data_IF_892444331838
#
_entry.id   IF_892444331838
#
_cell.length_a   1.000
_cell.length_b   1.000
_cell.length_c   1.000
_cell.angle_alpha   90.00
_cell.angle_beta   90.00
_cell.angle_gamma   90.00
#
_symmetry.space_group_name_H-M   'P 1'
#
loop_
_entity.id
_entity.type
_entity.pdbx_description
1 polymer ?
#
# COMPACT_ATOMS: atom_id res chain seq x y z
N UNK A 1 -10.83 -6.44 -65.15
CA UNK A 1 -11.86 -5.97 -64.65
C UNK A 1 -11.68 -4.92 -64.11
N UNK A 2 -11.29 -3.73 -64.22
CA UNK A 2 -12.24 -2.24 -64.02
C UNK A 2 -13.01 -2.62 -62.89
N UNK A 3 -12.46 -1.90 -61.80
CA UNK A 3 -13.28 -0.80 -61.19
C UNK A 3 -14.56 -0.05 -61.69
N UNK A 4 -15.15 0.52 -60.64
CA UNK A 4 -15.35 0.93 -59.80
C UNK A 4 -17.03 1.92 -59.48
N UNK A 5 -17.34 2.46 -57.58
CA UNK A 5 -18.06 3.03 -57.87
C UNK A 5 -19.45 3.37 -57.40
N UNK A 6 -19.94 3.83 -56.40
CA UNK A 6 -20.73 4.73 -55.62
C UNK A 6 -21.22 4.88 -54.46
N UNK A 7 -20.43 6.25 -53.71
CA UNK A 7 -20.74 7.62 -54.06
C UNK A 7 -22.01 8.27 -53.27
N UNK A 8 -22.42 9.65 -53.01
CA UNK A 8 -23.06 10.71 -52.20
C UNK A 8 -22.96 10.87 -50.77
N UNK A 9 -22.95 11.57 -50.08
CA UNK A 9 -22.35 13.01 -50.92
C UNK A 9 -23.61 13.72 -50.85
N UNK A 10 -23.47 15.28 -50.37
CA UNK A 10 -24.36 16.10 -49.92
C UNK A 10 -25.20 16.33 -48.86
N UNK A 11 -25.11 17.59 -47.89
CA UNK A 11 -24.93 18.87 -48.22
C UNK A 11 -25.94 19.66 -47.94
N UNK A 12 -26.06 20.59 -47.30
CA UNK A 12 -26.52 22.09 -46.92
C UNK A 12 -27.81 22.06 -46.12
N UNK A 13 -28.13 23.32 -45.49
CA UNK A 13 -28.35 24.36 -45.59
C UNK A 13 -28.44 25.30 -44.11
N UNK A 14 -27.48 25.87 -43.21
CA UNK A 14 -27.77 27.29 -43.67
C UNK A 14 -28.86 27.97 -43.01
N UNK A 15 -28.55 29.40 -41.74
CA UNK A 15 -29.52 30.47 -41.04
C UNK A 15 -30.78 30.05 -40.45
N UNK A 16 -30.28 31.38 -39.57
CA UNK A 16 -30.97 32.08 -38.56
C UNK A 16 -31.35 32.50 -37.46
N UNK A 17 -31.23 33.46 -37.21
CA UNK A 17 -31.55 34.88 -35.91
C UNK A 17 -32.86 34.64 -35.14
N UNK A 18 -32.05 34.50 -33.49
CA UNK A 18 -33.18 35.84 -32.96
C UNK A 18 -31.83 36.61 -31.41
N UNK A 19 -32.75 38.07 -32.35
CA UNK A 19 -31.92 39.26 -31.32
C UNK A 19 -33.27 39.53 -30.30
N UNK A 20 -33.21 40.62 -29.61
CA UNK A 20 -34.18 41.44 -29.13
C UNK A 20 -34.03 41.43 -27.36
N UNK A 21 -34.47 41.94 -26.08
CA UNK A 21 -33.96 43.43 -26.33
C UNK A 21 -34.32 43.41 -24.48
N UNK A 22 -34.31 44.54 -24.12
CA UNK A 22 -35.19 45.13 -22.60
C UNK A 22 -34.19 45.42 -21.58
N UNK A 23 -33.33 46.45 -21.09
CA UNK A 23 -34.00 47.68 -20.49
C UNK A 23 -34.53 47.53 -19.04
N UNK A 24 -33.74 48.19 -18.36
CA UNK A 24 -34.26 49.21 -17.08
C UNK A 24 -33.12 49.54 -16.29
N UNK A 25 -32.97 50.99 -16.86
CA UNK A 25 -32.20 51.68 -15.93
C UNK A 25 -32.95 52.61 -15.03
N UNK A 26 -32.70 53.09 -14.28
CA UNK A 26 -33.11 53.55 -13.16
C UNK A 26 -32.07 54.70 -12.27
N UNK A 27 -32.21 55.96 -13.26
CA UNK A 27 -31.07 56.94 -12.31
C UNK A 27 -32.49 57.82 -11.31
N UNK A 28 -31.90 58.53 -10.67
CA UNK A 28 -32.10 59.72 -10.10
C UNK A 28 -31.96 60.20 -8.66
N UNK A 29 -31.91 60.94 -8.14
CA UNK A 29 -31.32 62.44 -8.41
C UNK A 29 -30.68 63.23 -6.77
N UNK A 30 -29.12 63.98 -6.75
CA UNK A 30 -28.89 64.93 -6.33
C UNK A 30 -30.03 65.48 -4.81
N UNK A 31 -29.03 66.06 -4.37
CA UNK A 31 -29.28 66.91 -3.04
C UNK A 31 -27.99 67.10 -2.03
N UNK A 32 -27.41 67.64 -2.23
CA UNK A 32 -26.93 69.02 -1.62
C UNK A 32 -26.83 69.20 0.26
N UNK A 33 -25.77 69.36 0.37
CA UNK A 33 -25.08 70.25 2.03
C UNK A 33 -25.57 71.46 1.69
N UNK A 34 -26.19 71.83 3.02
CA UNK A 34 -24.59 72.55 4.04
C UNK A 34 -25.42 73.01 5.07
N UNK A 35 -24.16 73.49 6.28
CA UNK A 35 -24.18 74.59 7.19
C UNK A 35 -24.76 74.41 8.26
N UNK A 36 -23.97 74.85 9.17
CA UNK A 36 -23.91 75.34 10.67
C UNK A 36 -24.87 75.36 11.97
N UNK A 37 -24.06 75.35 13.14
CA UNK A 37 -23.95 75.79 14.02
C UNK A 37 -24.80 77.00 14.31
N UNK A 38 -25.50 76.72 16.34
CA UNK A 38 -24.71 77.68 17.44
C UNK A 38 -25.27 76.79 18.32
N UNK A 39 -24.74 76.91 19.60
CA UNK A 39 -24.46 77.51 20.97
C UNK A 39 -26.24 76.97 21.41
N UNK A 40 -25.62 76.77 22.76
CA UNK A 40 -26.47 76.89 24.12
C UNK A 40 -25.91 76.51 25.51
N UNK A 41 -25.32 77.52 26.44
CA UNK A 41 -24.61 76.68 27.71
C UNK A 41 -26.15 76.32 28.61
N UNK A 42 -24.87 75.80 29.51
CA UNK A 42 -25.53 76.29 31.71
C UNK A 42 -24.49 74.43 32.12
N UNK A 43 -24.10 75.01 33.11
CA UNK A 43 -23.75 76.19 34.28
C UNK A 43 -22.83 75.04 34.93
N UNK A 44 -21.74 75.86 35.73
CA UNK A 44 -20.99 75.73 36.69
C UNK A 44 -21.28 74.37 37.51
N UNK A 45 -20.31 73.85 38.18
CA UNK A 45 -20.09 73.21 39.94
C UNK A 45 -19.08 73.08 39.93
N UNK A 46 -18.01 74.26 40.64
CA UNK A 46 -17.22 73.72 41.74
C UNK A 46 -16.31 73.25 41.91
N UNK A 47 -14.76 73.59 41.94
CA UNK A 47 -13.55 73.19 41.98
C UNK A 47 -13.40 72.51 43.16
N UNK A 48 -12.96 71.59 43.47
CA UNK A 48 -11.85 71.03 44.24
C UNK A 48 -10.71 70.29 44.20
N UNK A 49 -9.39 70.38 44.33
CA UNK A 49 -8.30 69.45 43.61
C UNK A 49 -8.52 68.63 44.77
N UNK A 50 -8.22 67.15 44.77
CA UNK A 50 -6.78 66.59 45.34
C UNK A 50 -6.71 64.95 44.77
N UNK A 51 -5.75 64.72 44.47
CA UNK A 51 -4.77 63.57 43.73
C UNK A 51 -5.80 62.25 44.67
N UNK A 52 -5.70 61.27 43.73
CA UNK A 52 -5.46 59.72 43.77
C UNK A 52 -5.39 59.17 42.42
N UNK A 53 -4.61 57.89 42.42
CA UNK A 53 -3.26 57.19 41.47
C UNK A 53 -4.12 56.49 40.56
N UNK A 54 -3.65 56.04 39.29
CA UNK A 54 -3.62 54.77 38.68
C UNK A 54 -4.61 53.92 38.71
N UNK A 55 -4.58 53.40 36.95
CA UNK A 55 -4.85 52.70 35.99
C UNK A 55 -6.01 51.96 35.54
N UNK A 56 -6.05 51.49 34.71
CA UNK A 56 -6.79 50.36 33.85
C UNK A 56 -8.08 50.94 32.78
N UNK A 57 -7.80 51.29 31.59
CA UNK A 57 -8.64 50.80 30.29
C UNK A 57 -7.26 50.53 29.25
N UNK A 58 -6.94 49.35 29.12
CA UNK A 58 -6.11 49.08 27.99
C UNK A 58 -6.92 48.34 27.43
N UNK A 59 -7.65 48.19 26.33
CA UNK A 59 -8.01 47.48 25.56
C UNK A 59 -8.34 48.11 23.77
N UNK A 60 -7.45 48.18 23.03
CA UNK A 60 -7.74 48.18 21.49
C UNK A 60 -6.42 48.12 20.76
N UNK A 61 -5.44 47.01 20.82
CA UNK A 61 -4.48 46.29 20.28
C UNK A 61 -5.15 45.54 19.63
N UNK A 62 -5.95 45.43 18.45
CA UNK A 62 -5.82 44.37 17.26
C UNK A 62 -4.54 44.41 17.16
N UNK A 63 -3.90 43.23 17.17
CA UNK A 63 -3.01 42.72 16.79
C UNK A 63 -3.47 42.30 15.65
N UNK A 64 -3.20 43.35 14.26
CA UNK A 64 -3.20 42.74 12.46
C UNK A 64 -1.48 41.77 12.64
N UNK A 65 -2.06 40.50 12.72
CA UNK A 65 -1.14 39.66 12.58
C UNK A 65 -1.19 39.95 11.39
N UNK A 66 0.59 41.00 10.69
CA UNK A 66 0.57 40.98 9.24
C UNK A 66 0.87 39.33 9.03
N UNK A 67 -0.11 38.71 8.06
CA UNK A 67 0.29 37.96 7.29
C UNK A 67 1.37 37.95 6.90
N UNK A 68 2.59 37.56 6.91
CA UNK A 68 3.91 37.75 6.18
C UNK A 68 3.63 37.10 4.67
N UNK A 69 4.24 37.68 3.93
CA UNK A 69 3.34 37.89 2.57
C UNK A 69 4.47 36.40 2.00
N UNK A 70 3.86 35.20 1.72
CA UNK A 70 4.03 33.62 1.77
C UNK A 70 3.99 33.59 0.04
N UNK A 71 3.90 34.98 -0.76
CA UNK A 71 4.29 35.00 -1.94
C UNK A 71 5.47 34.24 -2.46
N UNK A 72 6.04 33.67 -3.48
CA UNK A 72 6.99 32.58 -3.24
C UNK A 72 7.32 31.32 -2.44
N UNK A 73 6.45 31.35 -1.50
CA UNK A 73 6.75 30.40 -0.48
C UNK A 73 7.03 28.97 -1.38
N UNK A 74 7.52 27.72 -0.61
CA UNK A 74 7.84 26.83 -1.19
C UNK A 74 7.70 25.89 -0.19
N UNK A 75 6.56 25.39 -0.29
CA UNK A 75 6.01 23.89 0.71
C UNK A 75 6.38 22.35 0.29
N UNK A 76 7.23 21.92 1.58
CA UNK A 76 7.50 20.50 1.12
C UNK A 76 5.94 19.53 1.82
N UNK A 77 5.42 18.89 0.68
CA UNK A 77 4.22 18.05 1.69
C UNK A 77 4.45 16.78 1.48
N UNK A 78 4.40 15.79 2.32
CA UNK A 78 4.34 14.52 2.50
C UNK A 78 3.13 14.17 2.29
N UNK A 79 3.26 12.86 1.41
CA UNK A 79 1.45 12.18 1.68
C UNK A 79 1.33 10.33 1.60
N UNK A 80 0.80 9.73 2.13
CA UNK A 80 0.38 8.47 2.01
C UNK A 80 -0.79 7.98 1.53
N UNK A 81 -0.43 7.19 0.76
CA UNK A 81 -2.15 6.29 0.41
C UNK A 81 -2.03 5.05 0.75
N UNK A 82 -2.87 4.53 0.94
CA UNK A 82 -3.11 2.74 1.87
C UNK A 82 -4.43 2.30 1.30
N UNK A 83 -4.24 0.89 0.65
CA UNK A 83 -5.15 0.06 0.20
C UNK A 83 -5.02 -0.81 0.81
N UNK A 84 -6.30 -1.71 1.29
CA UNK A 84 -6.40 -2.88 1.90
C UNK A 84 -6.85 -4.24 1.11
N UNK A 85 -6.34 -5.45 1.01
CA UNK A 85 -7.25 -6.20 0.21
C UNK A 85 -6.89 -7.74 0.53
N UNK A 86 -8.31 -8.50 0.77
CA UNK A 86 -8.08 -9.66 0.84
C UNK A 86 -6.94 -10.63 0.06
N UNK A 87 -6.23 -11.29 0.56
CA UNK A 87 -5.56 -12.09 0.26
C UNK A 87 -5.88 -13.22 -0.89
N UNK A 88 -5.24 -13.68 -2.42
CA UNK A 88 -6.23 -14.52 -3.32
C UNK A 88 -5.21 -15.08 -3.92
N UNK A 89 -3.97 -15.22 -3.32
CA UNK A 89 -3.05 -16.34 -3.39
C UNK A 89 -2.44 -16.77 -2.86
N UNK A 90 -2.39 -17.98 -2.79
CA UNK A 90 -1.66 -18.63 -2.01
C UNK A 90 0.02 -19.24 -2.39
N UNK A 91 1.36 -19.78 -1.82
CA UNK A 91 2.31 -19.96 -2.12
C UNK A 91 2.63 -21.26 -1.16
N UNK A 92 2.53 -22.27 -1.67
CA UNK A 92 2.68 -23.74 -0.74
C UNK A 92 4.24 -24.14 -1.17
N UNK A 93 5.39 -24.76 0.19
CA UNK A 93 5.72 -25.86 0.00
C UNK A 93 6.09 -26.56 0.58
N UNK A 94 5.74 -27.65 -0.09
CA UNK A 94 6.09 -29.53 0.33
C UNK A 94 7.57 -29.63 0.31
N UNK A 95 7.67 -30.99 1.20
CA UNK A 95 8.83 -31.43 1.53
C UNK A 95 8.77 -33.35 0.98
N UNK A 96 9.70 -33.92 0.57
CA UNK A 96 9.85 -35.08 0.83
C UNK A 96 11.41 -35.63 1.25
N UNK A 97 11.93 -36.55 2.29
CA UNK A 97 12.85 -37.26 2.54
C UNK A 97 12.67 -38.50 3.16
N UNK A 98 13.59 -39.31 2.69
CA UNK A 98 13.68 -40.35 2.74
C UNK A 98 15.06 -40.67 2.88
N UNK A 99 15.75 -41.89 3.69
CA UNK A 99 16.47 -42.51 3.67
C UNK A 99 16.87 -44.19 3.64
N UNK A 100 17.78 -44.75 3.50
CA UNK A 100 17.90 -45.65 3.11
C UNK A 100 19.63 -46.39 3.06
N UNK A 101 19.50 -47.42 3.18
CA UNK A 101 21.70 -47.97 2.98
C UNK A 101 22.45 -47.85 1.34
N UNK A 102 21.36 -47.59 0.91
CA UNK A 102 21.57 -47.61 -0.70
C UNK A 102 20.94 -46.42 -0.93
N UNK A 103 21.85 -45.45 -1.41
CA UNK A 103 21.71 -44.55 -2.60
C UNK A 103 20.63 -44.18 -3.48
N UNK A 104 20.81 -45.43 -4.20
CA UNK A 104 20.05 -45.65 -5.11
C UNK A 104 18.24 -45.52 -5.10
N UNK A 105 18.02 -46.50 -3.85
CA UNK A 105 17.25 -46.85 -3.38
C UNK A 105 16.30 -45.55 -2.94
N UNK A 106 16.72 -44.54 -1.76
CA UNK A 106 16.66 -43.79 -1.42
C UNK A 106 15.65 -42.44 -2.52
N UNK A 107 16.73 -42.66 -3.46
CA UNK A 107 16.57 -41.36 -4.38
C UNK A 107 15.25 -42.05 -5.04
N UNK A 108 15.26 -42.53 -5.86
CA UNK A 108 13.66 -43.61 -6.48
C UNK A 108 13.05 -43.17 -5.57
N UNK A 109 12.80 -43.17 -4.08
CA UNK A 109 12.02 -43.23 -3.48
C UNK A 109 11.47 -41.77 -3.24
N UNK A 110 11.63 -40.83 -2.98
CA UNK A 110 12.13 -39.51 -3.42
C UNK A 110 11.04 -39.21 -4.97
N UNK A 111 12.10 -39.55 -5.64
CA UNK A 111 11.49 -39.18 -6.89
C UNK A 111 9.83 -40.31 -7.20
N UNK A 112 9.52 -41.18 -7.21
CA UNK A 112 8.45 -41.37 -7.15
C UNK A 112 7.32 -40.73 -6.41
N UNK A 113 7.32 -40.60 -5.34
CA UNK A 113 6.83 -39.78 -4.31
C UNK A 113 6.45 -38.12 -4.70
N UNK A 114 7.50 -37.69 -5.25
CA UNK A 114 7.23 -36.56 -6.10
C UNK A 114 6.79 -36.26 -7.13
N UNK A 115 6.99 -37.46 -8.01
CA UNK A 115 5.88 -37.48 -8.98
C UNK A 115 4.38 -37.53 -8.72
N UNK A 116 4.72 -38.68 -7.69
CA UNK A 116 2.43 -39.26 -7.39
C UNK A 116 2.14 -37.36 -6.81
N UNK A 117 3.00 -36.80 -5.44
CA UNK A 117 2.52 -36.07 -5.51
C UNK A 117 1.97 -34.66 -6.25
N UNK A 118 2.76 -34.25 -7.33
CA UNK A 118 2.97 -33.49 -8.22
C UNK A 118 1.20 -34.18 -9.17
N UNK A 119 1.04 -35.21 -9.09
CA UNK A 119 0.34 -35.49 -10.10
C UNK A 119 -0.99 -35.70 -9.48
N UNK A 120 -0.71 -35.78 -8.01
CA UNK A 120 -2.29 -35.17 -7.06
C UNK A 120 -2.53 -33.87 -7.35
N UNK A 121 -1.63 -32.99 -7.11
CA UNK A 121 -1.69 -31.56 -7.43
C UNK A 121 -2.20 -30.77 -8.41
N UNK A 122 -1.73 -31.72 -9.82
CA UNK A 122 -2.36 -30.87 -10.90
C UNK A 122 -4.04 -31.79 -10.95
N UNK A 123 -4.45 -32.83 -10.48
CA UNK A 123 -5.79 -33.66 -10.71
C UNK A 123 -6.25 -32.47 -9.41
N UNK A 124 -6.01 -32.01 -8.63
CA UNK A 124 -6.95 -31.30 -7.49
C UNK A 124 -7.04 -29.91 -7.89
N UNK A 125 -5.76 -29.15 -8.51
CA UNK A 125 -5.82 -28.05 -9.19
C UNK A 125 -5.15 -27.99 -10.31
N UNK A 126 -5.94 -28.00 -11.57
CA UNK A 126 -5.39 -28.18 -13.36
C UNK A 126 -4.77 -26.28 -13.08
N UNK A 127 -4.78 -25.34 -12.12
CA UNK A 127 -4.32 -24.26 -12.94
C UNK A 127 -3.18 -23.60 -11.84
N UNK A 128 -2.94 -24.27 -10.52
CA UNK A 128 -1.49 -24.21 -9.92
C UNK A 128 -0.29 -24.32 -10.91
N UNK A 129 0.40 -23.51 -10.68
CA UNK A 129 2.24 -23.33 -10.73
C UNK A 129 2.83 -24.11 -9.96
N UNK A 130 3.08 -25.22 -10.31
CA UNK A 130 4.47 -26.30 -9.64
C UNK A 130 5.76 -25.75 -9.92
N UNK A 131 6.41 -25.84 -9.00
CA UNK A 131 7.65 -25.92 -9.34
C UNK A 131 8.83 -26.81 -8.29
N UNK A 132 9.37 -27.40 -8.99
CA UNK A 132 10.38 -28.64 -7.70
C UNK A 132 11.67 -28.27 -8.13
N UNK A 133 12.40 -27.73 -6.37
CA UNK A 133 13.80 -27.63 -6.43
C UNK A 133 13.89 -27.89 -5.06
N UNK A 134 15.51 -27.76 -5.09
CA UNK A 134 16.50 -28.40 -3.66
C UNK A 134 16.49 -29.59 -4.03
N UNK A 135 16.93 -30.34 -4.64
CA UNK A 135 17.31 -31.59 -4.50
C UNK A 135 18.30 -31.95 -3.85
N UNK A 136 18.70 -32.82 -3.02
CA UNK A 136 19.96 -32.86 -1.70
C UNK A 136 20.02 -34.68 -1.94
N UNK A 137 21.46 -34.85 -1.73
CA UNK A 137 21.72 -35.89 -0.92
C UNK A 137 22.80 -36.12 0.36
N UNK A 138 22.81 -36.90 1.61
CA UNK A 138 23.46 -36.39 2.36
C UNK A 138 23.80 -37.98 2.95
N UNK A 139 24.90 -38.06 3.37
CA UNK A 139 25.50 -39.36 3.60
C UNK A 139 24.82 -39.12 5.09
N UNK A 140 24.14 -40.46 6.12
CA UNK A 140 23.96 -40.49 7.53
C UNK A 140 24.96 -41.23 8.05
N UNK A 141 25.41 -40.97 8.95
CA UNK A 141 26.54 -41.74 9.77
C UNK A 141 26.01 -41.81 11.45
N UNK A 142 26.84 -43.14 11.80
CA UNK A 142 26.08 -43.62 13.06
C UNK A 142 26.73 -42.23 14.17
N UNK A 143 25.76 -42.36 15.15
CA UNK A 143 26.00 -41.64 16.41
C UNK A 143 27.20 -42.29 17.21
N UNK A 144 27.80 -41.41 17.66
CA UNK A 144 29.30 -41.93 18.49
C UNK A 144 28.99 -42.97 19.46
N UNK A 145 28.99 -44.13 19.24
CA UNK A 145 29.67 -45.15 20.45
C UNK A 145 30.87 -44.97 20.77
N UNK A 146 31.01 -44.25 22.41
CA UNK A 146 32.56 -43.79 22.43
C UNK A 146 33.47 -45.51 22.15
N UNK A 147 34.26 -44.68 21.34
CA UNK A 147 35.49 -45.81 20.89
C UNK A 147 36.28 -46.01 21.90
N UNK A 148 36.41 -47.50 21.97
CA UNK A 148 37.63 -47.43 23.32
C UNK A 148 38.80 -47.34 22.88
N UNK A 149 39.47 -46.60 23.65
CA UNK A 149 40.74 -45.73 24.03
C UNK A 149 42.11 -46.98 23.14
N UNK A 150 42.55 -46.33 22.05
CA UNK A 150 43.27 -46.99 21.14
C UNK A 150 42.85 -46.82 19.68
N UNK A 151 41.46 -46.66 18.72
CA UNK A 151 41.56 -46.76 17.22
C UNK A 151 41.00 -45.15 16.96
N UNK A 152 42.01 -44.28 17.11
CA UNK A 152 41.73 -43.01 16.43
C UNK A 152 41.40 -42.69 15.35
N UNK A 153 41.83 -43.71 14.12
CA UNK A 153 41.98 -43.00 12.82
C UNK A 153 41.04 -43.52 11.56
N UNK A 154 40.05 -44.08 11.96
CA UNK A 154 39.35 -44.61 10.75
C UNK A 154 38.21 -43.90 10.36
N UNK A 155 37.85 -43.41 9.23
CA UNK A 155 37.14 -42.41 8.58
C UNK A 155 35.58 -43.39 8.82
N UNK A 156 34.88 -42.56 9.62
CA UNK A 156 33.48 -43.21 9.54
C UNK A 156 33.06 -43.11 7.86
N UNK A 157 32.15 -44.98 8.33
CA UNK A 157 31.56 -44.78 6.89
C UNK A 157 30.14 -44.59 7.31
N UNK A 158 29.55 -44.07 6.17
CA UNK A 158 28.24 -43.57 6.03
C UNK A 158 27.39 -45.17 6.62
N UNK A 159 26.00 -45.01 7.44
CA UNK A 159 25.55 -45.74 7.87
C UNK A 159 24.49 -45.62 6.80
N UNK A 160 23.99 -44.82 6.21
CA UNK A 160 23.11 -44.80 5.23
C UNK A 160 23.70 -43.24 4.24
N UNK A 161 22.27 -43.16 3.45
CA UNK A 161 21.90 -42.14 2.49
C UNK A 161 20.29 -41.06 2.88
N UNK A 162 20.68 -40.07 2.93
CA UNK A 162 19.33 -39.20 3.66
C UNK A 162 19.24 -38.63 1.52
N UNK A 163 17.61 -38.51 1.52
CA UNK A 163 17.72 -37.89 -0.19
C UNK A 163 16.36 -37.30 0.33
N UNK A 164 16.13 -35.80 -0.32
CA UNK A 164 15.12 -35.00 -0.02
C UNK A 164 14.85 -33.93 -1.05
N UNK A 165 13.41 -33.27 -1.41
CA UNK A 165 13.64 -32.43 -2.21
C UNK A 165 12.39 -31.72 -2.30
N UNK A 166 12.06 -30.13 -2.41
CA UNK A 166 10.90 -29.69 -2.32
C UNK A 166 10.40 -29.59 -3.50
N UNK A 167 8.70 -28.92 -3.32
CA UNK A 167 7.71 -28.67 -4.37
C UNK A 167 6.60 -27.87 -3.58
N UNK A 168 7.24 -26.67 -4.61
CA UNK A 168 6.71 -24.99 -4.70
C UNK A 168 5.34 -25.44 -5.17
N UNK A 169 4.43 -25.15 -5.12
CA UNK A 169 2.87 -24.96 -5.41
C UNK A 169 2.12 -23.16 -5.40
N UNK A 170 1.77 -22.68 -6.40
CA UNK A 170 1.53 -21.46 -6.19
C UNK A 170 -0.06 -21.33 -6.98
N UNK A 171 -1.04 -20.96 -5.72
CA UNK A 171 -2.47 -21.23 -6.86
C UNK A 171 -3.10 -19.53 -6.26
N UNK A 172 -4.59 -19.81 -6.83
CA UNK A 172 -5.90 -18.66 -6.87
C UNK A 172 -6.91 -19.59 -6.01
N UNK A 173 -7.17 -21.02 -6.15
CA UNK A 173 -7.60 -21.73 -5.96
C UNK A 173 -7.94 -22.67 -3.99
N UNK A 174 -8.21 -20.78 -3.48
CA UNK A 174 -8.21 -20.72 -2.15
C UNK A 174 -9.77 -21.44 -1.79
N UNK A 175 -10.68 -21.79 -2.30
CA UNK A 175 -11.85 -22.41 -1.53
C UNK A 175 -11.32 -23.94 -1.38
N UNK A 176 -10.91 -24.16 -2.47
CA UNK A 176 -10.00 -26.33 -2.87
C UNK A 176 -9.11 -26.40 -1.84
N UNK A 177 -8.73 -25.27 -1.32
CA UNK A 177 -7.11 -25.09 -0.80
C UNK A 177 -6.82 -26.41 1.09
N UNK A 178 -7.36 -26.65 1.57
CA UNK A 178 -7.48 -27.43 2.60
C UNK A 178 -7.34 -29.08 2.09
N UNK A 179 -8.85 -29.48 1.09
CA UNK A 179 -8.67 -30.13 0.38
C UNK A 179 -7.51 -30.76 0.13
N UNK A 180 -6.96 -29.37 -0.98
CA UNK A 180 -5.96 -30.19 -1.87
C UNK A 180 -4.65 -30.33 -1.33
N UNK A 181 -4.59 -29.66 -0.03
CA UNK A 181 -3.60 -30.10 1.04
C UNK A 181 -3.38 -30.94 1.55
N UNK A 182 -4.52 -31.65 2.39
CA UNK A 182 -4.68 -32.45 2.78
C UNK A 182 -4.39 -34.14 1.76
N UNK A 183 -4.87 -34.13 0.78
CA UNK A 183 -5.19 -34.90 -1.04
C UNK A 183 -3.10 -35.20 -0.54
N UNK A 184 -2.47 -33.85 -0.61
CA UNK A 184 -0.65 -34.47 -0.99
C UNK A 184 0.05 -35.01 0.16
N UNK A 185 -0.14 -34.40 1.02
CA UNK A 185 0.15 -34.47 2.31
C UNK A 185 0.28 -36.36 2.92
N UNK A 186 -0.74 -36.98 2.49
CA UNK A 186 -0.76 -38.66 2.08
C UNK A 186 0.86 -38.85 1.70
N UNK A 187 1.25 -37.71 0.75
CA UNK A 187 2.89 -38.78 0.52
C UNK A 187 4.14 -37.33 0.54
N UNK A 188 3.59 -35.98 0.52
CA UNK A 188 4.49 -35.27 0.88
C UNK A 188 4.45 -34.60 2.16
N UNK A 189 4.99 -34.22 2.93
CA UNK A 189 5.55 -33.41 4.13
C UNK A 189 4.90 -32.08 3.83
N UNK A 190 3.96 -30.91 4.41
CA UNK A 190 3.19 -29.87 4.52
C UNK A 190 4.94 -29.16 4.93
N UNK A 191 5.60 -28.18 4.41
CA UNK A 191 6.58 -27.55 5.08
C UNK A 191 6.00 -26.11 5.25
N UNK A 192 5.82 -25.40 4.45
CA UNK A 192 5.12 -24.12 4.88
C UNK A 192 4.12 -23.78 4.08
N UNK A 193 3.07 -22.88 4.32
CA UNK A 193 2.28 -22.07 3.60
C UNK A 193 1.98 -20.91 3.70
N UNK A 194 1.85 -19.49 2.65
CA UNK A 194 1.85 -18.13 2.64
C UNK A 194 0.85 -17.33 1.86
N UNK A 195 -0.06 -16.76 2.45
CA UNK A 195 -1.10 -16.28 2.01
C UNK A 195 -0.27 -14.71 1.00
N UNK A 196 -1.25 -14.18 -0.06
CA UNK A 196 -0.29 -13.00 -0.24
C UNK A 196 -1.24 -12.37 -1.53
N UNK A 197 -0.69 -11.65 -2.13
CA UNK A 197 -1.60 -10.91 -3.52
C UNK A 197 -1.30 -11.73 -4.82
N UNK A 198 -2.45 -12.21 -5.43
CA UNK A 198 -1.64 -12.54 -7.30
C UNK A 198 -1.30 -11.23 -7.58
N UNK A 199 0.07 -11.40 -8.90
CA UNK A 199 0.79 -10.52 -9.64
C UNK A 199 -0.34 -9.48 -10.59
N UNK A 200 -1.78 -10.24 -10.50
CA UNK A 200 -2.43 -9.43 -11.11
C UNK A 200 -3.13 -8.51 -10.40
N UNK A 201 -3.44 -9.02 -9.22
CA UNK A 201 -4.05 -7.36 -8.30
C UNK A 201 -3.08 -7.53 -7.66
N UNK A 202 -1.64 -7.13 -7.34
CA UNK A 202 -0.86 -6.48 -6.63
C UNK A 202 -0.93 -5.70 -7.99
N UNK A 203 -1.22 -5.71 -9.09
CA UNK A 203 -0.45 -4.27 -10.33
C UNK A 203 -2.20 -3.71 -10.54
N UNK A 204 -3.05 -3.70 -9.82
CA UNK A 204 -4.61 -3.40 -9.98
C UNK A 204 -4.31 -2.47 -8.57
N UNK A 205 -4.26 -3.04 -7.36
CA UNK A 205 -3.69 -2.27 -5.90
C UNK A 205 -2.77 -1.20 -6.56
N UNK A 206 -2.08 -1.20 -7.15
CA UNK A 206 -0.90 -0.13 -7.42
C UNK A 206 -1.19 0.86 -7.81
N UNK A 207 -2.37 1.15 -9.30
CA UNK A 207 -3.48 1.96 -9.81
C UNK A 207 -3.97 2.88 -8.05
N UNK A 208 -4.56 2.06 -7.51
CA UNK A 208 -5.37 2.46 -6.94
C UNK A 208 -4.84 3.13 -5.20
N UNK A 209 -3.64 2.35 -5.38
CA UNK A 209 -2.40 3.08 -4.10
C UNK A 209 -1.96 4.83 -4.76
N UNK A 210 -1.98 4.42 -5.58
CA UNK A 210 -1.55 6.34 -6.29
C UNK A 210 -2.67 7.05 -6.34
N UNK A 211 -3.58 6.62 -6.86
CA UNK A 211 -5.18 7.21 -6.56
C UNK A 211 -5.28 7.95 -5.03
N UNK A 212 -5.25 6.84 -4.12
CA UNK A 212 -5.39 7.06 -2.85
C UNK A 212 -4.32 8.28 -2.13
N UNK A 213 -2.91 8.09 -2.58
CA UNK A 213 -1.72 9.33 -2.33
C UNK A 213 -1.99 10.04 -2.69
N UNK A 214 -2.58 10.64 -4.26
CA UNK A 214 -3.01 11.96 -4.95
C UNK A 214 -3.98 12.22 -4.19
N UNK A 215 -5.02 12.19 -3.58
CA UNK A 215 -5.89 12.58 -2.76
C UNK A 215 -5.48 12.77 -1.45
N UNK A 216 -5.07 12.14 -0.52
CA UNK A 216 -4.41 12.94 0.79
C UNK A 216 -3.28 13.66 0.58
N UNK A 217 -2.92 13.64 -0.83
CA UNK A 217 -2.09 15.09 -1.21
C UNK A 217 -2.82 15.89 -1.83
N UNK A 218 -3.44 16.20 -2.12
CA UNK A 218 -4.87 16.84 -2.26
C UNK A 218 -5.24 17.65 -1.62
N UNK A 219 -5.84 16.56 -0.23
CA UNK A 219 -6.75 17.05 1.03
C UNK A 219 -5.39 18.03 1.37
N UNK A 220 -3.84 17.51 1.71
CA UNK A 220 -3.10 18.17 2.73
C UNK A 220 -2.79 19.43 1.95
N UNK A 221 -2.50 19.73 0.61
CA UNK A 221 -2.09 20.82 0.20
C UNK A 221 -3.49 22.37 0.41
N UNK A 222 -4.51 21.33 0.38
CA UNK A 222 -5.87 21.91 0.71
C UNK A 222 -5.54 22.96 2.02
N UNK A 223 -5.49 21.97 3.12
CA UNK A 223 -5.03 22.20 4.51
C UNK A 223 -4.41 23.10 4.64
N UNK A 224 -3.43 23.29 3.91
CA UNK A 224 -1.88 23.95 4.44
C UNK A 224 -2.20 25.25 3.53
N UNK A 225 -2.92 25.51 2.43
CA UNK A 225 -3.44 26.48 2.29
C UNK A 225 -4.16 27.54 2.45
N UNK A 226 -4.98 27.16 3.23
CA UNK A 226 -6.43 27.01 4.52
C UNK A 226 -5.96 28.03 5.77
N UNK A 227 -4.78 27.04 5.93
CA UNK A 227 -3.99 27.75 7.33
C UNK A 227 -3.00 28.67 7.00
N UNK A 228 -2.47 28.77 5.73
CA UNK A 228 -1.89 29.80 5.10
C UNK A 228 -2.43 31.57 5.20
N UNK A 229 -3.76 31.06 4.84
CA UNK A 229 -4.91 32.20 4.56
C UNK A 229 -5.24 32.66 2.86
N UNK A 230 -4.15 31.30 1.79
CA UNK A 230 -4.33 31.66 1.07
C UNK A 230 -5.30 30.65 0.08
N UNK A 231 -5.42 30.84 -1.58
CA UNK A 231 -5.99 29.68 -1.97
C UNK A 231 -5.71 28.65 -2.59
N UNK A 232 -6.47 27.65 -2.44
CA UNK A 232 -5.24 26.12 -3.32
C UNK A 232 -4.61 26.43 -4.22
N UNK A 233 -5.46 27.12 -5.30
CA UNK A 233 -5.11 27.91 -6.57
C UNK A 233 -4.12 28.18 -7.08
N UNK A 234 -3.32 29.27 -5.58
CA UNK A 234 -1.95 29.72 -6.09
C UNK A 234 -1.02 29.09 -5.55
N UNK A 235 -1.43 27.42 -5.23
CA UNK A 235 -0.56 26.07 -5.08
C UNK A 235 -0.54 25.75 -6.55
N UNK A 236 1.29 25.91 -6.83
CA UNK A 236 1.61 24.96 -8.37
C UNK A 236 2.73 24.00 -7.59
N UNK A 237 2.40 22.65 -8.11
CA UNK A 237 3.03 21.67 -8.18
C UNK A 237 4.48 22.01 -8.92
N UNK A 238 5.53 21.92 -8.06
CA UNK A 238 7.04 22.08 -8.37
C UNK A 238 7.30 20.87 -8.64
N UNK A 239 7.28 20.14 -7.67
CA UNK A 239 8.21 18.19 -7.97
C UNK A 239 7.37 17.61 -7.07
N UNK A 240 6.90 16.32 -8.02
CA UNK A 240 7.11 14.98 -7.14
C UNK A 240 7.91 14.01 -6.79
N UNK A 241 8.56 13.30 -6.00
CA UNK A 241 8.94 12.51 -5.53
C UNK A 241 8.13 10.96 -4.92
N UNK A 242 8.04 10.42 -5.47
CA UNK A 242 7.90 8.49 -4.82
C UNK A 242 9.24 7.88 -4.59
N UNK A 243 9.01 7.33 -3.74
CA UNK A 243 9.49 6.88 -2.61
C UNK A 243 10.06 8.04 -1.42
N UNK A 244 10.01 8.80 -1.95
CA UNK A 244 11.14 9.48 -1.10
C UNK A 244 12.21 10.08 -0.93
N UNK A 245 13.06 9.16 -2.42
CA UNK A 245 14.44 9.26 -2.41
C UNK A 245 15.13 10.29 -2.17
N UNK A 246 14.75 11.41 -2.01
CA UNK A 246 15.58 12.46 -0.74
C UNK A 246 14.85 12.78 0.08
N UNK A 247 16.27 12.33 1.22
CA UNK A 247 16.43 13.07 2.72
C UNK A 247 14.46 13.27 3.48
N UNK A 248 13.48 12.74 3.08
CA UNK A 248 12.77 13.29 3.77
C UNK A 248 11.91 12.06 4.57
N UNK A 249 12.38 11.21 4.43
CA UNK A 249 11.75 9.49 4.58
C UNK A 249 12.48 9.36 6.62
N UNK A 250 11.20 9.77 7.02
CA UNK A 250 11.43 9.47 8.46
C UNK A 250 10.71 8.27 8.29
N UNK A 251 12.17 7.46 9.12
CA UNK A 251 12.08 5.73 9.81
C UNK A 251 10.49 5.12 9.58
N UNK A 252 10.58 4.18 7.99
CA UNK A 252 9.48 3.32 7.86
C UNK A 252 10.04 2.00 9.05
N UNK A 253 8.89 2.00 9.82
CA UNK A 253 9.05 1.00 10.98
C UNK A 253 9.52 -0.70 9.76
N UNK A 254 10.48 -1.10 10.84
CA UNK A 254 10.53 -2.55 9.67
C UNK A 254 9.61 -3.40 9.98
N UNK A 255 9.13 -4.26 8.73
CA UNK A 255 8.32 -5.37 8.91
C UNK A 255 8.57 -6.40 10.28
N UNK A 256 7.21 -6.34 10.75
CA UNK A 256 7.62 -7.34 12.04
C UNK A 256 8.05 -8.84 11.26
N UNK A 257 8.40 -9.41 11.38
CA UNK A 257 8.25 -10.90 10.76
C UNK A 257 7.57 -11.95 12.05
N UNK A 258 6.87 -12.02 11.34
CA UNK A 258 6.00 -13.29 12.42
C UNK A 258 6.85 -14.43 12.18
N UNK A 259 6.84 -15.04 13.61
CA UNK A 259 8.20 -16.24 13.60
C UNK A 259 6.48 -17.06 14.10
N UNK A 260 6.90 -18.07 12.58
CA UNK A 260 5.61 -19.02 12.58
C UNK A 260 6.87 -20.54 12.65
N UNK A 261 6.27 -20.84 14.23
CA UNK A 261 7.01 -22.35 14.69
C UNK A 261 6.28 -23.29 13.77
N UNK A 262 7.10 -24.00 13.47
CA UNK A 262 7.22 -25.24 12.75
C UNK A 262 6.96 -26.29 14.01
N UNK A 263 5.80 -26.76 13.87
CA UNK A 263 5.62 -28.08 14.40
C UNK A 263 5.99 -29.43 13.81
N UNK A 264 6.51 -30.52 14.12
CA UNK A 264 7.32 -31.67 13.64
C UNK A 264 5.91 -32.15 13.54
N UNK A 265 5.34 -32.64 12.37
CA UNK A 265 4.02 -34.06 12.90
C UNK A 265 4.95 -35.11 11.58
N UNK A 266 4.83 -36.47 12.42
CA UNK A 266 5.35 -37.59 11.62
C UNK A 266 4.02 -38.39 12.27
N UNK A 267 2.94 -38.37 11.60
CA UNK A 267 2.21 -40.21 11.55
C UNK A 267 1.05 -39.94 10.34
N UNK A 268 1.32 -40.92 9.65
CA UNK A 268 0.46 -41.98 8.74
C UNK A 268 -0.90 -41.82 8.91
N UNK A 269 -1.68 -40.98 9.58
CA UNK A 269 -3.25 -41.22 9.56
C UNK A 269 -4.07 -40.98 8.59
N UNK A 270 -5.20 -40.61 7.99
CA UNK A 270 -6.35 -39.97 7.13
C UNK A 270 -6.19 -38.29 7.89
N UNK A 271 -4.87 -37.32 6.83
CA UNK A 271 -5.09 -35.74 7.70
C UNK A 271 -6.27 -34.89 7.18
N UNK A 272 -6.81 -34.97 8.50
CA UNK A 272 -8.12 -34.17 8.36
C UNK A 272 -7.50 -32.57 7.29
N UNK A 273 -8.28 -32.33 6.92
CA UNK A 273 -8.36 -30.89 6.16
C UNK A 273 -8.24 -29.72 7.57
N UNK A 274 -7.00 -29.23 6.87
CA UNK A 274 -6.24 -28.34 7.74
C UNK A 274 -7.23 -26.86 7.56
N UNK A 275 -8.00 -26.24 8.31
CA UNK A 275 -8.49 -24.75 8.09
C UNK A 275 -7.66 -23.71 8.12
N UNK A 276 -7.82 -23.04 6.83
CA UNK A 276 -6.72 -22.15 6.66
C UNK A 276 -7.48 -20.72 6.41
N UNK A 277 -7.16 -19.55 6.78
CA UNK A 277 -7.83 -18.18 6.82
C UNK A 277 -6.88 -17.28 6.03
N UNK A 278 -7.01 -16.96 4.92
CA UNK A 278 -6.24 -15.95 3.90
C UNK A 278 -5.61 -15.08 4.17
N UNK A 279 -6.21 -14.08 5.39
CA UNK A 279 -5.72 -12.75 5.99
C UNK A 279 -5.94 -11.86 4.74
N UNK A 280 -5.48 -10.54 5.04
CA UNK A 280 -5.52 -9.52 4.22
C UNK A 280 -4.21 -8.81 4.14
N UNK A 281 -3.57 -8.46 2.64
CA UNK A 281 -2.73 -7.18 2.78
C UNK A 281 -2.70 -5.55 2.70
N UNK A 282 -2.15 -5.09 3.66
CA UNK A 282 -2.31 -3.80 3.53
C UNK A 282 -1.04 -3.15 2.51
N UNK A 283 -1.45 -2.09 1.38
CA UNK A 283 -0.47 -1.91 0.31
C UNK A 283 -0.22 -0.30 0.53
N UNK A 284 1.20 0.36 1.13
CA UNK A 284 1.44 1.25 1.50
C UNK A 284 2.27 2.22 0.10
N UNK A 285 1.82 3.51 0.09
CA UNK A 285 3.05 4.15 -0.81
C UNK A 285 3.35 5.54 -0.04
N UNK A 286 3.95 6.22 -0.62
CA UNK A 286 4.71 7.64 -0.18
C UNK A 286 5.00 8.45 -1.12
N UNK A 287 4.56 9.43 -1.28
CA UNK A 287 4.88 10.81 -1.96
C UNK A 287 5.09 11.88 -1.13
N UNK A 288 6.25 12.64 -1.42
CA UNK A 288 6.45 14.10 -1.33
C UNK A 288 6.60 14.99 -2.89
N UNK A 289 6.13 15.86 -2.39
CA UNK A 289 5.62 16.93 -3.22
C UNK A 289 6.11 18.39 -2.83
N UNK A 290 6.59 18.99 -3.94
CA UNK A 290 6.82 20.57 -3.63
C UNK A 290 5.99 21.47 -4.17
N UNK A 291 5.28 22.15 -3.56
CA UNK A 291 4.46 23.19 -4.02
C UNK A 291 5.37 24.50 -4.07
N UNK A 292 4.74 25.51 -4.96
CA UNK A 292 4.88 26.97 -4.73
C UNK A 292 4.02 27.83 -4.66
N UNK A 293 3.32 28.57 -3.81
CA UNK A 293 2.53 29.47 -3.82
C UNK A 293 3.02 30.85 -4.44
N UNK A 294 2.38 30.90 -5.59
CA UNK A 294 2.27 32.30 -6.44
C UNK A 294 1.40 33.42 -5.06
#
# INVERSE_FOLDING_TARGET
MRLPLTTGNIVSELIRQNTIEGWSVIDSLWGALPVALHFFLEKNMSRSRKLMLSSLLAATGFAAHAQAPTSGTLVVVPAYGEVKHANDQVKITFNVEEQDKDKAAAASRVNLKMKQGTDILKRQDPQAILQTRGYYTYPVYPEDQPQPRGNANKPRQPTGWRVGQYLDATTTNLNNLPKTVAAVQSILGLNGLYFGLSDATSKKLDDQRIAATYQNLTERISSIARAMGRNVSDAVLDTVDFEGSGNYAQEAAAPKAMMMRAASMNDSAQVEEPSFEPGETTLNMRLVAKYRFK
#
